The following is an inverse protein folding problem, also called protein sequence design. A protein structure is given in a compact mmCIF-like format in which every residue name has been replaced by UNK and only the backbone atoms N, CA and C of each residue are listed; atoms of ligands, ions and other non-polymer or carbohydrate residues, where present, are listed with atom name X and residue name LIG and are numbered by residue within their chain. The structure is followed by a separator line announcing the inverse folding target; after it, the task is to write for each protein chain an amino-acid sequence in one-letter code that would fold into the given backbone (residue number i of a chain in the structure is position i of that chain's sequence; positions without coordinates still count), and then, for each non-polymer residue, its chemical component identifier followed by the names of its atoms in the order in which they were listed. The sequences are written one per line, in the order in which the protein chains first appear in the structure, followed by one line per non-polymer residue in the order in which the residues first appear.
data_IF_442751685421
#
_entry.id   IF_442751685421
#
_cell.length_a   1.000
_cell.length_b   1.000
_cell.length_c   1.000
_cell.angle_alpha   90.00
_cell.angle_beta   90.00
_cell.angle_gamma   90.00
#
_symmetry.space_group_name_H-M   'P 1'
#
loop_
_entity.id
_entity.type
_entity.pdbx_description
1 polymer ?
#
# COMPACT_ATOMS: atom_id res chain seq x y z
N UNK A 1 -5.11 -13.51 -6.08
CA UNK A 1 -6.09 -13.13 -4.24
C UNK A 1 -5.31 -11.85 -4.43
N UNK A 2 -6.05 -11.28 -3.56
CA UNK A 2 -5.74 -9.63 -3.14
C UNK A 2 -5.46 -9.81 -1.96
N UNK A 3 -4.30 -9.08 -1.17
CA UNK A 3 -3.73 -8.69 0.13
C UNK A 3 -3.49 -7.13 0.54
N UNK A 4 -4.47 -7.37 1.51
CA UNK A 4 -4.37 -5.66 2.18
C UNK A 4 -2.65 -5.72 2.85
N UNK A 5 -1.90 -5.04 2.65
CA UNK A 5 -0.81 -5.17 3.88
C UNK A 5 -0.42 -3.54 4.20
N UNK A 6 0.27 -3.58 4.86
CA UNK A 6 0.88 -2.13 6.37
C UNK A 6 2.40 -2.34 5.55
N UNK A 7 2.47 -1.10 5.58
CA UNK A 7 3.96 -0.90 5.48
C UNK A 7 4.81 0.21 6.76
N UNK A 8 5.62 -0.25 7.38
CA UNK A 8 6.01 0.62 8.22
C UNK A 8 7.69 0.55 8.25
N UNK A 9 8.29 2.08 8.57
CA UNK A 9 9.29 2.06 8.77
C UNK A 9 9.82 3.02 9.59
N UNK A 10 10.87 3.33 10.63
CA UNK A 10 11.26 4.52 11.34
C UNK A 10 13.21 4.65 11.29
N UNK A 11 13.93 3.64 10.76
CA UNK A 11 15.14 4.00 10.05
C UNK A 11 14.87 4.49 8.39
N UNK A 12 15.79 5.72 8.51
CA UNK A 12 15.56 6.48 7.32
C UNK A 12 14.62 5.92 6.32
N UNK A 13 13.02 6.78 7.20
CA UNK A 13 12.26 5.75 6.28
C UNK A 13 11.55 6.06 4.92
N UNK A 14 12.01 7.35 4.57
CA UNK A 14 11.65 8.15 3.31
C UNK A 14 12.43 7.18 1.89
N UNK A 15 13.64 6.93 2.55
CA UNK A 15 14.17 5.95 1.93
C UNK A 15 14.00 4.56 1.37
N UNK A 16 13.83 4.23 2.79
CA UNK A 16 13.12 2.57 2.47
C UNK A 16 11.67 2.31 2.03
N UNK A 17 10.68 3.19 2.57
CA UNK A 17 9.85 3.14 1.74
C UNK A 17 9.50 3.66 0.46
N UNK A 18 10.34 4.15 -0.31
CA UNK A 18 9.85 4.88 -1.66
C UNK A 18 10.73 4.03 -1.97
N UNK A 19 11.79 2.82 -1.67
CA UNK A 19 12.63 1.66 -2.82
C UNK A 19 11.62 0.36 -2.52
N UNK A 20 11.05 0.41 -1.73
CA UNK A 20 10.34 -1.14 -1.39
C UNK A 20 8.79 -0.79 -2.02
N UNK A 21 8.35 0.24 -2.45
CA UNK A 21 6.96 0.49 -3.12
C UNK A 21 7.73 0.35 -4.38
N UNK A 22 8.67 0.83 -5.07
CA UNK A 22 9.30 0.66 -6.23
C UNK A 22 9.62 -1.05 -6.62
N UNK A 23 9.71 -1.39 -5.68
CA UNK A 23 10.52 -2.73 -5.81
C UNK A 23 9.09 -3.87 -5.58
N UNK A 24 8.08 -3.32 -4.96
CA UNK A 24 7.06 -4.10 -5.02
C UNK A 24 6.27 -4.06 -6.24
N UNK A 25 6.21 -3.04 -7.04
CA UNK A 25 5.62 -2.22 -7.99
C UNK A 25 6.32 -3.29 -9.09
N UNK A 26 7.70 -3.40 -9.06
CA UNK A 26 8.74 -4.04 -9.87
C UNK A 26 8.92 -6.35 -10.41
N UNK A 27 8.20 -6.22 -8.85
CA UNK A 27 8.23 -7.84 -8.68
C UNK A 27 6.46 -8.32 -8.68
N UNK A 28 5.73 -7.50 -8.09
CA UNK A 28 4.66 -8.16 -7.86
C UNK A 28 3.33 -7.69 -9.07
N UNK A 29 3.37 -6.02 -9.03
CA UNK A 29 2.57 -5.48 -10.38
C UNK A 29 2.20 -3.96 -9.28
N UNK A 30 0.65 -3.82 -10.32
CA UNK A 30 -0.20 -1.97 -9.53
C UNK A 30 -0.25 -2.70 -7.96
N UNK A 31 -0.14 -1.78 -7.68
CA UNK A 31 -0.55 -1.26 -6.13
C UNK A 31 -1.25 -0.21 -5.98
N UNK A 32 -2.43 -0.42 -5.49
CA UNK A 32 -3.26 0.58 -4.84
C UNK A 32 -2.72 0.98 -3.18
N UNK A 33 -2.24 2.49 -2.80
CA UNK A 33 -1.59 3.11 -1.71
C UNK A 33 -2.67 3.92 -1.39
N UNK A 34 -2.64 4.14 0.10
CA UNK A 34 -3.42 5.05 0.79
C UNK A 34 -2.54 6.21 0.98
N UNK A 35 -2.28 7.28 1.50
CA UNK A 35 -1.24 8.30 1.96
C UNK A 35 -0.17 7.76 3.21
N UNK A 36 0.63 8.22 3.33
CA UNK A 36 1.99 8.37 3.94
C UNK A 36 1.85 8.69 5.17
N UNK A 37 1.50 8.40 6.96
CA UNK A 37 1.63 9.08 7.67
C UNK A 37 2.37 8.93 7.96
N UNK A 38 3.07 10.09 9.57
CA UNK A 38 4.08 9.78 10.53
C UNK A 38 3.35 9.40 11.53
N UNK A 39 3.79 8.21 12.43
CA UNK A 39 3.21 7.69 13.16
C UNK A 39 4.17 7.63 14.62
N UNK A 40 3.92 7.54 16.06
CA UNK A 40 4.56 7.84 17.04
C UNK A 40 5.10 5.78 17.66
N UNK A 41 6.18 5.29 17.87
CA UNK A 41 5.88 3.99 18.03
C UNK A 41 5.03 3.68 19.19
N UNK A 42 4.87 2.71 18.85
CA UNK A 42 3.74 1.66 19.37
C UNK A 42 4.47 0.45 19.80
N UNK A 43 4.12 0.10 21.21
CA UNK A 43 4.83 -1.60 22.01
C UNK A 43 6.00 -1.51 21.82
N UNK A 44 7.43 -0.14 21.61
CA UNK A 44 9.10 -0.03 21.51
C UNK A 44 8.84 1.23 22.18
N UNK A 45 9.89 1.21 22.56
CA UNK A 45 10.61 2.45 23.17
C UNK A 45 11.88 3.26 21.89
N UNK A 46 11.37 3.93 21.70
CA UNK A 46 11.95 4.74 20.38
C UNK A 46 12.02 6.36 20.01
N UNK A 47 13.20 7.00 19.80
CA UNK A 47 13.26 8.53 19.56
C UNK A 47 12.79 8.46 18.01
N UNK A 48 12.70 7.69 17.03
CA UNK A 48 12.54 7.42 15.65
C UNK A 48 10.63 7.28 15.83
N UNK A 49 10.10 8.47 14.99
CA UNK A 49 8.88 7.84 14.38
C UNK A 49 8.91 7.02 13.11
N UNK A 50 7.78 6.28 12.94
CA UNK A 50 7.84 5.78 11.89
C UNK A 50 6.57 6.24 11.06
N UNK A 51 7.04 6.06 9.73
CA UNK A 51 6.30 6.46 8.24
C UNK A 51 5.53 5.26 8.34
N UNK A 52 4.20 5.41 8.10
CA UNK A 52 3.19 4.19 7.68
C UNK A 52 2.12 4.31 6.64
N UNK A 53 2.23 3.25 5.88
CA UNK A 53 1.22 3.10 4.73
C UNK A 53 0.24 1.95 4.33
N UNK A 54 -0.90 1.83 3.91
CA UNK A 54 -1.42 0.83 3.55
C UNK A 54 -1.47 0.53 1.79
N UNK A 55 -1.35 -0.27 1.72
CA UNK A 55 -1.27 -0.62 0.01
C UNK A 55 -2.19 -2.54 0.02
N UNK A 56 -2.97 -2.23 -1.50
CA UNK A 56 -3.19 -3.39 -1.67
C UNK A 56 -2.81 -3.98 -3.03
N UNK A 57 -2.62 -5.29 -3.08
CA UNK A 57 -1.70 -5.97 -4.24
C UNK A 57 -2.32 -7.02 -4.42
N UNK A 58 -2.59 -7.47 -5.38
CA UNK A 58 -2.64 -8.53 -6.41
C UNK A 58 -1.72 -9.60 -6.39
N UNK A 59 -1.97 -10.89 -6.06
CA UNK A 59 -0.80 -11.69 -5.95
C UNK A 59 -1.59 -13.27 -6.76
N UNK A 60 -0.64 -14.11 -7.21
CA UNK A 60 -1.12 -15.58 -7.15
C UNK A 60 -0.69 -16.43 -6.39
N UNK A 61 0.54 -15.95 -5.64
CA UNK A 61 1.73 -16.45 -4.22
C UNK A 61 0.42 -16.60 -3.64
N UNK A 62 -0.17 -17.96 -2.22
CA UNK A 62 -0.88 -17.53 -1.33
C UNK A 62 0.43 -16.87 0.15
N UNK A 63 -0.89 -16.93 1.32
CA UNK A 63 -0.24 -15.59 1.89
C UNK A 63 1.07 -15.87 2.56
N UNK A 64 1.40 -17.20 2.69
CA UNK A 64 2.68 -17.58 3.56
C UNK A 64 3.41 -17.29 2.75
N UNK A 65 3.97 -18.02 0.67
CA UNK A 65 4.54 -17.54 0.24
C UNK A 65 4.58 -16.20 -0.19
N UNK A 66 4.12 -15.33 0.00
CA UNK A 66 3.55 -13.75 -0.17
C UNK A 66 4.31 -13.12 0.98
N UNK A 67 4.02 -13.64 2.31
CA UNK A 67 4.93 -13.33 3.94
C UNK A 67 6.41 -13.91 3.27
N UNK A 68 6.80 -14.56 2.83
CA UNK A 68 8.55 -15.07 3.14
C UNK A 68 9.01 -14.14 2.06
N UNK A 69 8.09 -13.37 0.81
CA UNK A 69 8.72 -12.49 0.00
C UNK A 69 9.20 -11.09 0.54
N UNK A 70 7.78 -10.74 1.47
CA UNK A 70 8.48 -9.62 2.32
C UNK A 70 9.32 -9.87 3.50
N UNK A 71 9.39 -10.93 4.43
CA UNK A 71 10.55 -10.60 4.82
C UNK A 71 11.91 -11.07 4.19
N UNK A 72 11.58 -11.54 2.75
CA UNK A 72 13.07 -11.24 2.36
C UNK A 72 13.72 -10.29 1.78
N UNK A 73 12.60 -8.69 1.49
CA UNK A 73 12.32 -7.79 1.07
C UNK A 73 13.23 -7.05 2.33
N UNK A 74 12.72 -7.29 3.88
CA UNK A 74 13.06 -6.69 4.94
C UNK A 74 14.55 -6.94 4.87
N UNK A 75 14.75 -8.01 5.14
CA UNK A 75 16.12 -8.71 5.59
C UNK A 75 17.02 -7.47 4.06
N UNK A 76 16.72 -7.77 3.12
CA UNK A 76 17.51 -7.07 1.72
C UNK A 76 17.54 -5.28 1.93
N UNK A 77 17.11 -4.76 3.18
CA UNK A 77 16.37 -3.97 3.69
C UNK A 77 17.45 -3.19 4.63
N UNK A 78 17.83 -4.71 5.42
CA UNK A 78 19.03 -4.24 6.43
C UNK A 78 17.93 -4.93 7.67
N UNK A 79 17.20 -5.25 7.70
CA UNK A 79 16.38 -5.86 8.80
C UNK A 79 17.11 -7.15 9.41
N UNK A 80 17.34 -7.00 10.69
CA UNK A 80 18.20 -8.24 11.45
C UNK A 80 16.97 -9.15 12.00
N UNK A 81 16.45 -10.02 11.43
CA UNK A 81 15.20 -11.07 11.75
C UNK A 81 15.54 -12.08 12.37
N UNK A 82 17.02 -12.17 12.91
CA UNK A 82 17.71 -13.31 13.76
C UNK A 82 18.03 -12.95 15.09
N UNK A 83 17.81 -11.52 15.33
CA UNK A 83 17.50 -10.86 16.32
C UNK A 83 16.11 -11.62 17.71
N UNK A 84 16.39 -12.33 18.57
CA UNK A 84 14.61 -12.02 19.03
C UNK A 84 14.25 -11.07 19.48
N UNK A 85 15.35 -10.04 19.91
CA UNK A 85 14.35 -8.71 20.15
C UNK A 85 13.70 -7.66 18.82
N UNK A 86 14.01 -8.58 17.59
CA UNK A 86 13.97 -7.56 16.16
C UNK A 86 12.40 -7.22 16.39
N UNK A 87 11.31 -7.67 17.15
CA UNK A 87 10.01 -6.96 17.29
C UNK A 87 9.70 -5.73 17.92
N UNK A 88 10.89 -5.29 18.81
CA UNK A 88 11.12 -3.96 19.92
C UNK A 88 12.11 -2.94 19.31
N UNK A 89 12.81 -3.66 18.20
CA UNK A 89 13.73 -2.17 17.69
C UNK A 89 13.30 -1.77 16.33
N UNK A 90 14.28 -0.62 16.56
CA UNK A 90 14.43 0.07 15.16
C UNK A 90 14.65 -0.57 14.04
N UNK A 91 13.53 -0.54 12.48
CA UNK A 91 13.54 -1.06 11.74
C UNK A 91 13.66 0.00 10.00
N UNK A 92 14.61 -0.59 9.26
CA UNK A 92 14.33 -0.39 8.05
C UNK A 92 13.18 0.02 7.26
N UNK A 93 12.68 -1.09 7.21
CA UNK A 93 10.98 -2.08 6.88
C UNK A 93 10.83 -3.03 7.51
N UNK A 94 9.49 -2.62 7.40
CA UNK A 94 8.19 -3.77 7.69
C UNK A 94 7.21 -3.86 6.88
N UNK A 95 7.03 -5.07 6.59
CA UNK A 95 5.42 -4.99 5.70
C UNK A 95 5.00 -6.36 6.52
N UNK A 96 3.77 -6.24 6.68
CA UNK A 96 2.55 -6.96 7.14
C UNK A 96 1.55 -7.35 6.22
N UNK A 97 0.74 -8.53 6.24
CA UNK A 97 -0.22 -9.00 5.64
C UNK A 97 -1.35 -9.06 6.91
N UNK A 98 -2.31 -7.64 6.29
CA UNK A 98 -3.54 -7.76 7.30
C UNK A 98 -4.62 -8.21 6.74
N UNK A 99 -5.39 -8.26 5.80
CA UNK A 99 -5.97 -9.43 5.36
C UNK A 99 -6.32 -9.84 4.03
N UNK A 100 -6.56 -10.79 3.84
CA UNK A 100 -6.86 -11.19 1.90
C UNK A 100 -8.26 -11.46 1.93
N UNK A 101 -8.64 -10.76 0.36
CA UNK A 101 -10.16 -11.30 0.30
C UNK A 101 -9.69 -11.81 -1.92
N UNK A 102 -10.72 -12.14 -2.25
CA UNK A 102 -11.07 -12.72 -3.63
C UNK A 102 -11.04 -11.78 -4.39
N UNK A 103 -11.84 -10.36 -3.88
CA UNK A 103 -12.11 -9.12 -5.41
C UNK A 103 -11.49 -8.08 -4.59
N UNK A 104 -10.54 -7.55 -3.61
CA UNK A 104 -10.07 -6.54 -3.30
C UNK A 104 -10.34 -5.34 -2.36
N UNK A 105 -11.97 -5.67 -2.11
CA UNK A 105 -12.46 -4.68 -1.20
C UNK A 105 -12.07 -5.61 -0.16
N UNK A 106 -11.34 -4.08 1.39
CA UNK A 106 -11.05 -4.16 2.35
C UNK A 106 -11.53 -3.08 3.53
N UNK A 107 -13.10 -2.54 2.98
CA UNK A 107 -13.10 -1.24 3.31
C UNK A 107 -13.74 -1.63 5.43
N UNK A 108 -14.12 -3.25 5.06
CA UNK A 108 -14.75 -2.97 6.22
C UNK A 108 -13.57 -4.29 7.33
N UNK A 109 -12.50 -4.36 6.93
CA UNK A 109 -10.84 -4.92 7.53
C UNK A 109 -11.03 -4.43 8.92
N UNK A 110 -10.50 -5.01 9.45
CA UNK A 110 -10.06 -5.29 11.16
C UNK A 110 -8.20 -4.77 10.88
N UNK A 111 -8.03 -3.32 11.25
CA UNK A 111 -6.97 -2.97 11.37
C UNK A 111 -6.27 -2.06 12.77
N UNK A 112 -5.10 -2.40 12.71
CA UNK A 112 -4.85 -1.56 13.98
C UNK A 112 -5.20 -0.39 13.92
N UNK A 113 -5.63 0.54 15.07
CA UNK A 113 -6.30 1.76 15.50
C UNK A 113 -5.66 2.92 14.47
N UNK A 114 -4.47 3.01 14.36
CA UNK A 114 -3.45 3.76 13.97
C UNK A 114 -3.02 3.57 12.35
N UNK A 115 -4.04 2.68 11.47
CA UNK A 115 -4.18 2.58 10.31
C UNK A 115 -5.95 2.66 9.73
N UNK A 116 -6.54 2.68 10.85
CA UNK A 116 -7.88 3.11 10.71
C UNK A 116 -8.29 3.96 9.99
N UNK A 117 -8.24 5.37 9.78
CA UNK A 117 -7.89 6.47 9.08
C UNK A 117 -7.64 6.19 7.37
N UNK A 118 -6.32 5.68 7.62
CA UNK A 118 -5.68 5.29 6.37
C UNK A 118 -6.58 3.98 5.25
N UNK A 119 -7.24 3.17 5.97
CA UNK A 119 -7.62 2.45 5.28
C UNK A 119 -9.40 2.96 4.96
N UNK A 120 -9.82 4.11 5.38
CA UNK A 120 -11.32 4.80 5.16
C UNK A 120 -11.10 5.51 4.38
N UNK A 121 -9.79 5.86 4.11
CA UNK A 121 -9.29 7.27 2.97
C UNK A 121 -9.02 5.92 1.78
N UNK A 122 -8.63 5.56 2.00
CA UNK A 122 -8.30 3.85 0.56
C UNK A 122 -9.71 3.81 0.01
N UNK A 123 -10.95 4.21 0.48
CA UNK A 123 -11.93 3.50 0.28
C UNK A 123 -12.96 4.52 0.13
N UNK A 124 -12.57 5.72 0.28
CA UNK A 124 -13.20 6.84 0.57
C UNK A 124 -14.34 7.46 1.15
N UNK A 125 -14.49 7.09 2.61
CA UNK A 125 -14.99 6.81 3.65
C UNK A 125 -14.38 7.89 4.98
N UNK A 126 -13.55 8.74 4.74
CA UNK A 126 -12.81 9.12 5.59
C UNK A 126 -11.75 10.40 5.12
N UNK A 127 -11.35 11.11 6.14
CA UNK A 127 -10.03 12.03 6.03
C UNK A 127 -8.90 11.49 7.00
N UNK A 128 -7.64 11.80 6.75
CA UNK A 128 -6.41 11.07 7.48
C UNK A 128 -5.88 12.50 8.20
N UNK A 129 -6.28 12.90 9.06
CA UNK A 129 -5.61 13.67 10.20
C UNK A 129 -4.42 13.62 10.57
N UNK A 130 -3.70 12.42 10.68
CA UNK A 130 -2.01 12.65 10.90
C UNK A 130 -1.41 12.93 10.07
N UNK A 131 0.17 13.44 9.97
CA UNK A 131 0.95 14.34 9.46
C UNK A 131 1.37 13.27 8.37
N UNK A 132 0.47 13.76 6.82
CA UNK A 132 0.94 13.08 5.96
C UNK A 132 2.40 13.57 4.70
N UNK A 133 2.81 12.53 4.62
CA UNK A 133 4.61 12.59 4.27
C UNK A 133 4.75 12.24 2.85
N UNK A 134 5.07 13.06 1.41
CA UNK A 134 4.95 13.10 0.09
C UNK A 134 6.40 12.46 0.23
N UNK A 135 6.43 10.99 -0.80
CA UNK A 135 7.56 10.26 -1.27
C UNK A 135 7.88 10.59 -2.42
N UNK A 136 9.11 10.27 -2.85
CA UNK A 136 9.02 9.94 -4.02
C UNK A 136 9.67 8.50 -4.73
N UNK A 137 8.91 8.28 -5.57
CA UNK A 137 8.77 6.74 -6.05
C UNK A 137 9.68 6.51 -7.33
N UNK A 138 10.78 5.64 -7.30
CA UNK A 138 11.46 5.90 -8.90
C UNK A 138 10.93 4.74 -9.66
N UNK A 139 10.27 4.94 -10.93
CA UNK A 139 9.55 3.79 -11.44
C UNK A 139 10.83 3.35 -12.87
N UNK A 140 10.80 1.83 -13.21
CA UNK A 140 11.09 2.08 -14.02
C UNK A 140 10.94 2.64 -15.68
N UNK A 141 11.10 3.42 -16.32
CA UNK A 141 9.95 4.03 -17.27
C UNK A 141 9.97 2.94 -18.66
N UNK A 142 8.20 3.11 -18.68
CA UNK A 142 7.74 2.13 -19.91
C UNK A 142 8.74 2.08 -21.68
N UNK A 143 9.91 1.84 -21.78
CA UNK A 143 10.07 1.69 -22.81
C UNK A 143 9.34 1.51 -23.87
N UNK A 144 8.65 2.66 -24.75
CA UNK A 144 8.18 2.59 -26.14
C UNK A 144 9.60 1.79 -27.17
N UNK A 145 8.26 0.71 -27.73
CA UNK A 145 9.46 0.46 -28.65
C UNK A 145 10.66 1.11 -29.77
N UNK A 146 10.94 1.88 -29.64
CA UNK A 146 12.12 3.04 -30.60
C UNK A 146 13.19 3.67 -30.11
N UNK A 147 13.29 3.57 -28.66
CA UNK A 147 14.71 4.21 -28.25
C UNK A 147 15.14 3.31 -26.89
N UNK A 148 16.07 2.88 -27.41
CA UNK A 148 17.44 2.09 -26.42
C UNK A 148 18.02 3.55 -25.50
N UNK A 149 17.60 3.61 -23.95
CA UNK A 149 18.05 4.31 -23.48
C UNK A 149 16.87 5.99 -22.99
N UNK A 150 15.97 5.90 -21.84
CA UNK A 150 15.82 7.27 -21.18
C UNK A 150 14.40 6.20 -20.98
N UNK A 151 13.92 6.80 -19.17
CA UNK A 151 14.41 7.48 -17.76
C UNK A 151 14.11 6.88 -16.75
N UNK A 152 14.27 6.72 -16.37
CA UNK A 152 13.19 6.33 -14.56
C UNK A 152 12.54 7.97 -14.63
N UNK A 153 11.34 6.72 -14.40
CA UNK A 153 10.35 8.57 -13.49
C UNK A 153 10.15 8.44 -12.60
N UNK A 154 10.33 9.47 -11.55
CA UNK A 154 10.11 9.58 -10.40
C UNK A 154 8.67 10.41 -10.09
N UNK A 155 7.56 9.61 -9.74
CA UNK A 155 6.76 9.70 -9.07
C UNK A 155 6.19 10.53 -7.36
N UNK A 156 6.02 11.55 -7.15
CA UNK A 156 5.47 11.90 -6.25
C UNK A 156 4.35 11.05 -5.55
N UNK A 157 4.39 10.55 -4.47
CA UNK A 157 3.35 9.77 -3.35
C UNK A 157 2.78 10.42 -2.01
N UNK A 158 1.82 9.29 -1.33
CA UNK A 158 1.63 9.71 0.10
C UNK A 158 0.95 10.43 0.65
N UNK A 159 0.32 11.66 -0.45
CA UNK A 159 -0.24 12.56 0.28
C UNK A 159 -1.77 12.61 -0.35
N UNK A 160 -2.26 10.94 -0.65
CA UNK A 160 -3.55 10.88 -0.65
C UNK A 160 -3.44 9.31 -1.17
N UNK A 161 -4.87 8.73 -1.42
CA UNK A 161 -4.70 7.56 -2.03
C UNK A 161 -4.46 7.78 -3.73
N UNK A 162 -3.70 6.69 -4.18
CA UNK A 162 -3.48 6.98 -5.66
C UNK A 162 -3.56 5.26 -6.10
N UNK A 163 -2.94 4.77 -7.42
CA UNK A 163 -2.88 3.77 -8.10
C UNK A 163 -1.33 3.84 -8.69
N UNK A 164 -0.65 2.94 -8.72
CA UNK A 164 0.93 2.96 -9.28
C UNK A 164 1.20 1.55 -10.31
N UNK A 165 1.34 1.64 -11.42
CA UNK A 165 1.50 0.86 -11.95
C UNK A 165 0.13 0.36 -12.88
N UNK A 166 -0.53 1.43 -12.98
CA UNK A 166 -1.68 0.92 -14.41
C UNK A 166 -1.60 2.08 -15.78
N UNK A 167 -1.68 1.64 -16.88
CA UNK A 167 -1.61 2.02 -17.93
C UNK A 167 -2.33 3.25 -18.70
N UNK A 168 -3.15 3.27 -17.46
CA UNK A 168 -4.29 4.38 -18.16
C UNK A 168 -3.60 6.25 -17.09
N UNK A 169 -2.30 6.11 -17.04
CA UNK A 169 -1.68 7.47 -16.89
C UNK A 169 -1.63 8.50 -18.05
N UNK A 170 -2.55 8.61 -18.61
CA UNK A 170 -2.47 9.49 -19.61
C UNK A 170 -4.09 9.78 -19.33
N UNK A 171 -4.33 11.02 -19.04
CA UNK A 171 -5.60 11.57 -18.82
C UNK A 171 -6.17 11.64 -17.29
N UNK A 172 -5.75 12.50 -16.57
CA UNK A 172 -7.24 12.62 -15.48
C UNK A 172 -8.28 12.62 -15.87
N UNK A 173 -9.26 11.73 -14.93
CA UNK A 173 -10.68 11.36 -14.76
C UNK A 173 -10.72 10.24 -13.83
N UNK A 174 -11.11 11.11 -12.92
CA UNK A 174 -11.36 9.45 -11.80
C UNK A 174 -12.99 8.99 -12.37
N UNK A 175 -12.64 7.90 -11.75
CA UNK A 175 -13.30 6.86 -12.31
C UNK A 175 -15.00 6.98 -11.50
N UNK A 176 -16.27 7.90 -11.63
CA UNK A 176 -17.08 7.80 -10.95
C UNK A 176 -17.94 5.97 -11.09
N UNK A 177 -17.70 5.36 -9.97
CA UNK A 177 -18.00 4.05 -9.63
C UNK A 177 -19.76 4.41 -9.96
N UNK A 178 -19.62 4.14 -11.13
CA UNK A 178 -21.65 3.78 -10.97
C UNK A 178 -22.09 2.75 -10.28
N UNK A 179 -22.88 2.54 -9.53
CA UNK A 179 -23.98 1.63 -8.73
C UNK A 179 -24.69 1.88 -9.40
N UNK A 180 -24.98 0.53 -10.19
CA UNK A 180 -25.86 -0.21 -11.32
C UNK A 180 -26.90 -0.82 -9.71
N UNK A 181 -27.73 0.18 -9.63
CA UNK A 181 -28.75 -0.23 -8.42
C UNK A 181 -29.96 -1.41 -9.41
N UNK A 182 -29.69 -2.68 -9.39
CA UNK A 182 -30.77 -3.61 -10.24
C UNK A 182 -31.82 -3.11 -9.79
N UNK A 183 -32.75 -3.14 -10.21
CA UNK A 183 -34.22 -3.21 -10.56
C UNK A 183 -34.62 -4.50 -9.62
N UNK A 184 -35.53 -4.20 -8.71
CA UNK A 184 -36.61 -4.78 -8.22
C UNK A 184 -37.88 -4.38 -8.64
N UNK A 185 -38.36 -5.92 -9.11
CA UNK A 185 -39.52 -5.62 -9.35
C UNK A 185 -40.41 -5.99 -7.99
N UNK A 186 -41.20 -5.01 -7.81
CA UNK A 186 -42.85 -5.06 -6.81
C UNK A 186 -43.73 -5.63 -7.98
N UNK A 187 -44.06 -6.82 -7.12
CA UNK A 187 -45.66 -7.85 -8.20
C UNK A 187 -46.43 -7.42 -6.82
N UNK A 188 -47.63 -6.47 -6.95
CA UNK A 188 -48.39 -6.46 -5.96
C UNK A 188 -49.50 -7.53 -6.17
N UNK A 189 -49.98 -8.33 -5.40
CA UNK A 189 -51.28 -9.07 -5.49
C UNK A 189 -52.60 -8.67 -5.67
N UNK A 190 -53.35 -8.77 -6.05
CA UNK A 190 -55.12 -8.05 -6.07
C UNK A 190 -55.76 -9.23 -5.13
N UNK A 191 -56.35 -8.82 -4.47
CA UNK A 191 -57.69 -8.61 -4.26
C UNK A 191 -57.91 -8.15 -2.58
#
# INVERSE_FOLDING_TARGET
MFYLCGIGSNLDPHIHVSRALAELLAHIGPLQLSSVIRTKPVGMHSSHDFLNCLLVVESPLDAVHLKQRFVALEVAHGRDRSDPLCKVHDRPLDIDILASNTHGDFATAEVDSYLAELLAELYGHGEVHDPKVALQVTLPGHSDKLKPGKGLLTRQVGLGPLVLGSPSEGSQRAPAIHLDAGSRHITVPHQ
#
